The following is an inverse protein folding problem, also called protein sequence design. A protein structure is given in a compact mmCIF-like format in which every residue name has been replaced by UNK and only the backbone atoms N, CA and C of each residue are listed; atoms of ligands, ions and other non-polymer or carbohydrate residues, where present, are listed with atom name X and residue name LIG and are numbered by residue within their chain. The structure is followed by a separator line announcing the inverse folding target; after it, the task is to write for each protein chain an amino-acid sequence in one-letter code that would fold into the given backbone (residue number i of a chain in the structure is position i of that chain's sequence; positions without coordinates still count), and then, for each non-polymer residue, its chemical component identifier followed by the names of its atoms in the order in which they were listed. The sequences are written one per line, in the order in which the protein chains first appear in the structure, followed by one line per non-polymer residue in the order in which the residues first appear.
data_IF_600714406208
#
_entry.id   IF_600714406208
#
_cell.length_a   1.000
_cell.length_b   1.000
_cell.length_c   1.000
_cell.angle_alpha   90.00
_cell.angle_beta   90.00
_cell.angle_gamma   90.00
#
_symmetry.space_group_name_H-M   'P 1'
#
loop_
_entity.id
_entity.type
_entity.pdbx_description
1 polymer ?
#
# COMPACT_ATOMS: atom_id res chain seq x y z
N UNK A 1 0.03 1.27 -9.91
CA UNK A 1 0.65 1.01 -8.86
C UNK A 1 -0.58 1.33 -7.38
N UNK A 2 -1.53 1.70 -7.93
CA UNK A 2 -2.50 2.37 -7.70
C UNK A 2 -3.73 0.82 -7.92
N UNK A 3 -3.80 0.03 -8.71
CA UNK A 3 -4.60 -0.93 -9.30
C UNK A 3 -5.39 -1.72 -8.38
N UNK A 4 -4.55 -1.86 -7.06
CA UNK A 4 -5.30 -2.79 -6.03
C UNK A 4 -6.34 -1.95 -5.36
N UNK A 5 -5.99 -0.76 -5.15
CA UNK A 5 -6.79 0.23 -4.47
C UNK A 5 -8.18 0.65 -5.39
N UNK A 6 -8.11 0.62 -6.82
CA UNK A 6 -9.04 0.68 -7.37
C UNK A 6 -10.21 -0.27 -7.53
N UNK A 7 -9.64 -1.61 -7.50
CA UNK A 7 -10.07 -3.16 -6.86
C UNK A 7 -10.57 -3.85 -5.74
N UNK A 8 -10.14 -2.87 -4.64
CA UNK A 8 -10.20 -3.43 -3.31
C UNK A 8 -11.57 -4.19 -3.32
N UNK A 9 -13.22 -3.70 -3.87
CA UNK A 9 -14.06 -4.02 -3.66
C UNK A 9 -14.26 -5.49 -4.51
N UNK A 10 -12.96 -6.02 -4.63
CA UNK A 10 -13.43 -7.36 -5.45
C UNK A 10 -12.67 -8.03 -4.63
N UNK A 11 -11.86 -7.36 -3.74
CA UNK A 11 -10.83 -8.26 -2.77
C UNK A 11 -11.81 -8.53 -1.54
N UNK A 12 -12.54 -7.44 -1.21
CA UNK A 12 -13.64 -7.15 -0.29
C UNK A 12 -14.43 -7.91 -0.67
N UNK A 13 -15.06 -8.49 -1.71
CA UNK A 13 -16.04 -9.74 -1.85
C UNK A 13 -15.82 -10.35 -1.99
N UNK A 14 -14.15 -11.34 -1.58
CA UNK A 14 -13.93 -12.59 -1.77
C UNK A 14 -13.56 -12.65 -0.16
N UNK A 15 -14.09 -11.88 1.00
CA UNK A 15 -13.43 -11.73 2.28
C UNK A 15 -12.10 -12.14 2.34
N UNK A 16 -11.49 -10.87 1.24
CA UNK A 16 -9.98 -10.61 1.54
C UNK A 16 -9.62 -9.20 1.63
N UNK A 17 -8.68 -9.08 2.64
CA UNK A 17 -8.20 -7.93 3.14
C UNK A 17 -6.59 -7.35 2.71
N UNK A 18 -6.32 -6.44 1.91
CA UNK A 18 -5.07 -5.58 1.32
C UNK A 18 -4.30 -4.90 2.17
N UNK A 19 -3.13 -5.73 2.37
CA UNK A 19 -1.90 -5.20 2.72
C UNK A 19 -0.56 -4.87 2.15
N UNK A 20 0.06 -3.87 2.26
CA UNK A 20 1.42 -3.43 1.07
C UNK A 20 2.42 -3.53 2.88
N UNK A 21 3.36 -4.32 1.57
CA UNK A 21 4.65 -3.66 2.29
C UNK A 21 6.39 -2.85 1.40
N UNK A 22 6.59 -2.55 2.29
CA UNK A 22 7.93 -1.99 1.66
C UNK A 22 8.94 -1.36 2.86
N UNK A 23 10.58 -1.55 2.15
CA UNK A 23 11.84 -0.99 3.11
C UNK A 23 11.16 -0.20 3.14
N UNK A 24 10.72 1.02 2.08
CA UNK A 24 10.75 2.47 2.36
C UNK A 24 10.40 2.88 3.53
N UNK A 25 11.35 4.23 4.14
CA UNK A 25 10.30 4.72 5.25
C UNK A 25 9.03 5.36 5.37
N UNK A 26 7.82 5.25 6.07
CA UNK A 26 6.82 5.87 6.63
C UNK A 26 6.42 6.94 6.07
N UNK A 27 7.51 8.31 6.06
CA UNK A 27 7.70 9.36 4.98
C UNK A 27 7.34 9.17 3.74
N UNK A 28 8.75 8.21 3.04
CA UNK A 28 8.40 7.87 1.86
C UNK A 28 6.73 7.43 1.59
N UNK A 29 6.60 6.17 2.29
CA UNK A 29 4.98 5.77 2.09
C UNK A 29 3.64 6.85 1.67
N UNK A 30 4.10 7.99 2.66
CA UNK A 30 3.14 9.45 3.18
C UNK A 30 3.22 9.84 1.57
N UNK A 31 4.35 10.29 1.37
CA UNK A 31 4.98 11.40 0.06
C UNK A 31 4.29 10.40 -1.08
N UNK A 32 4.49 9.29 -1.13
CA UNK A 32 3.66 8.40 -2.42
C UNK A 32 2.44 8.61 -2.46
N UNK A 33 1.75 8.23 -1.62
CA UNK A 33 0.47 8.21 -0.96
C UNK A 33 -0.09 9.10 -1.95
N UNK A 34 0.23 10.91 -1.01
CA UNK A 34 -0.01 12.19 -1.04
C UNK A 34 0.07 12.49 -3.01
N UNK A 35 1.31 11.92 -3.52
CA UNK A 35 1.64 12.04 -4.93
C UNK A 35 0.42 11.68 -5.59
N UNK A 36 0.09 9.97 -5.29
CA UNK A 36 -0.94 9.23 -5.81
C UNK A 36 -2.31 9.43 -6.06
N UNK A 37 -2.95 10.45 -4.91
CA UNK A 37 -4.11 10.76 -4.73
C UNK A 37 -4.04 12.15 -5.47
N UNK A 38 -2.91 13.27 -5.77
CA UNK A 38 -3.04 14.52 -5.90
C UNK A 38 -3.20 14.27 -7.61
N UNK A 39 -2.53 13.49 -8.41
CA UNK A 39 -2.03 13.26 -9.68
C UNK A 39 -3.40 12.37 -10.80
N UNK A 40 -3.86 11.21 -9.46
CA UNK A 40 -4.88 9.85 -10.12
C UNK A 40 -5.93 10.23 -9.46
N UNK A 41 -6.53 11.14 -8.61
CA UNK A 41 -7.71 10.66 -7.41
C UNK A 41 -7.52 9.31 -6.90
N UNK A 42 -6.80 8.30 -7.23
CA UNK A 42 -6.82 7.35 -6.27
C UNK A 42 -6.42 7.97 -4.53
N UNK A 43 -7.01 7.11 -3.82
CA UNK A 43 -6.59 6.93 -2.73
C UNK A 43 -6.71 5.49 -1.90
N UNK A 44 -5.37 5.58 -1.50
CA UNK A 44 -4.99 4.59 -0.58
C UNK A 44 -5.62 4.15 0.38
N UNK A 45 -6.55 3.16 0.73
CA UNK A 45 -7.63 2.97 2.33
C UNK A 45 -7.54 1.50 2.70
N UNK A 46 -5.73 1.28 2.42
CA UNK A 46 -4.99 -0.04 3.29
C UNK A 46 -3.92 0.44 3.61
N UNK A 47 -3.15 -0.72 4.94
CA UNK A 47 -2.21 0.12 5.32
C UNK A 47 -1.28 -0.56 4.45
N UNK A 48 0.06 0.17 4.98
CA UNK A 48 1.54 -0.08 4.25
C UNK A 48 2.44 -0.40 5.60
N UNK A 49 2.87 -1.59 5.42
CA UNK A 49 4.08 -1.84 6.12
C UNK A 49 5.37 -1.28 6.05
N UNK A 50 6.11 -0.54 6.89
CA UNK A 50 7.16 -0.24 6.06
C UNK A 50 8.52 -0.65 7.05
N UNK A 51 9.13 -1.59 6.42
CA UNK A 51 9.96 -2.94 7.38
C UNK A 51 11.58 -2.62 6.60
N UNK A 52 12.03 -1.15 7.19
CA UNK A 52 13.31 -0.75 7.34
C UNK A 52 14.54 -1.21 7.35
N UNK A 53 14.44 -2.45 8.46
CA UNK A 53 15.54 -3.25 8.62
C UNK A 53 15.21 -4.47 8.10
N UNK A 54 14.43 -4.24 7.19
CA UNK A 54 14.38 -5.81 5.97
C UNK A 54 13.58 -7.09 6.94
N UNK A 55 13.36 -7.04 7.94
CA UNK A 55 12.88 -7.94 8.74
C UNK A 55 12.29 -9.04 8.30
N UNK A 56 11.20 -8.15 7.80
CA UNK A 56 10.25 -9.05 7.26
C UNK A 56 9.84 -9.54 5.73
N UNK A 57 10.90 -8.74 4.76
CA UNK A 57 11.56 -8.91 3.69
C UNK A 57 12.61 -9.98 3.32
N UNK A 58 13.00 -10.64 4.55
CA UNK A 58 14.11 -11.80 4.46
C UNK A 58 13.68 -12.55 5.01
N UNK A 59 11.81 -12.99 5.51
CA UNK A 59 11.58 -13.62 6.18
C UNK A 59 11.38 -14.60 5.38
N UNK A 60 11.07 -14.60 3.74
CA UNK A 60 10.40 -15.53 2.66
C UNK A 60 11.39 -15.77 1.93
#
# INVERSE_FOLDING_TARGET
MSDFATRKNEFTALNTELLRLSIDSKHAHLGRASNVREKTGVYFDFPIIADIDMKVSELV
#
